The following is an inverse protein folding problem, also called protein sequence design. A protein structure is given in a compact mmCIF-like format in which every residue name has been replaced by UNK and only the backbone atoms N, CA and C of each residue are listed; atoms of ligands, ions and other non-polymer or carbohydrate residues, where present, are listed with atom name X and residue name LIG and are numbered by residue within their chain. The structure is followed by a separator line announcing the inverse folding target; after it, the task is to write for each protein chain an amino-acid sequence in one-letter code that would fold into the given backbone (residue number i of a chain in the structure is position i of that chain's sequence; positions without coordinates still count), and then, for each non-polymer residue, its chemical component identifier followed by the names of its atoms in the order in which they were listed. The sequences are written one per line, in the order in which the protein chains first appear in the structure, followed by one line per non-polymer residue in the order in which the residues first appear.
data_IF_910417727576
#
_entry.id   IF_910417727576
#
_cell.length_a   1.000
_cell.length_b   1.000
_cell.length_c   1.000
_cell.angle_alpha   90.00
_cell.angle_beta   90.00
_cell.angle_gamma   90.00
#
_symmetry.space_group_name_H-M   'P 1'
#
loop_
_entity.id
_entity.type
_entity.pdbx_description
1 polymer ?
#
# COMPACT_ATOMS: atom_id res chain seq x y z
N UNK A 1 18.39 -0.56 -2.07
CA UNK A 1 18.29 0.82 -1.92
C UNK A 1 18.60 1.68 -3.62
N UNK A 2 19.81 1.99 -3.64
CA UNK A 2 20.01 2.88 -4.64
C UNK A 2 19.70 2.47 -6.12
N UNK A 3 19.23 0.83 -6.61
CA UNK A 3 18.44 0.72 -7.26
C UNK A 3 16.82 1.33 -7.65
N UNK A 4 16.55 1.07 -6.42
CA UNK A 4 15.28 1.33 -6.15
C UNK A 4 14.59 3.19 -6.49
N UNK A 5 15.62 3.93 -6.39
CA UNK A 5 15.17 4.96 -6.37
C UNK A 5 14.96 5.32 -8.06
N UNK A 6 15.89 5.18 -8.78
CA UNK A 6 15.27 5.43 -10.09
C UNK A 6 14.66 4.70 -10.56
N UNK A 7 13.80 3.49 -10.27
CA UNK A 7 12.41 2.91 -10.40
C UNK A 7 11.51 3.81 -10.20
N UNK A 8 11.08 4.39 -8.52
CA UNK A 8 10.29 5.54 -8.58
C UNK A 8 10.60 6.64 -8.83
N UNK A 9 11.29 6.89 -9.58
CA UNK A 9 11.34 8.60 -9.76
C UNK A 9 11.19 8.09 -11.99
N UNK A 10 11.33 7.35 -12.10
CA UNK A 10 10.44 6.74 -13.71
C UNK A 10 9.00 6.51 -13.43
N UNK A 11 8.74 5.96 -12.45
CA UNK A 11 7.16 5.29 -12.45
C UNK A 11 6.57 6.49 -11.87
N UNK A 12 7.19 7.53 -11.18
CA UNK A 12 6.61 9.14 -10.54
C UNK A 12 6.52 10.10 -11.40
N UNK A 13 7.71 10.18 -12.48
CA UNK A 13 7.37 10.81 -14.00
C UNK A 13 6.34 10.59 -14.83
N UNK A 14 6.25 9.27 -14.78
CA UNK A 14 5.14 9.25 -16.20
C UNK A 14 3.86 9.79 -16.13
N UNK A 15 3.71 9.44 -14.58
CA UNK A 15 2.25 9.97 -14.25
C UNK A 15 2.13 10.87 -13.00
N UNK A 16 2.88 11.96 -13.10
CA UNK A 16 3.33 12.60 -11.74
C UNK A 16 1.95 14.16 -12.21
N UNK A 17 2.54 14.53 -13.38
CA UNK A 17 1.77 15.30 -13.39
C UNK A 17 0.65 16.65 -12.94
N UNK A 18 -0.67 15.30 -12.54
CA UNK A 18 -1.94 15.89 -12.49
C UNK A 18 -2.50 15.65 -10.73
N UNK A 19 -0.92 15.18 -10.26
CA UNK A 19 -1.46 14.36 -8.90
C UNK A 19 -0.59 14.78 -7.28
N UNK A 20 -1.21 15.99 -7.20
CA UNK A 20 -0.45 16.68 -5.87
C UNK A 20 -0.95 16.26 -5.04
N UNK A 21 -1.78 15.02 -4.16
CA UNK A 21 -2.14 13.71 -3.48
C UNK A 21 -1.07 12.99 -3.23
N UNK A 22 -0.91 12.61 -4.47
CA UNK A 22 -0.24 11.71 -4.85
C UNK A 22 1.00 11.66 -5.12
N UNK A 23 1.72 12.54 -5.08
CA UNK A 23 2.75 13.33 -5.39
C UNK A 23 3.57 13.42 -4.34
N UNK A 24 2.57 13.80 -3.03
CA UNK A 24 2.95 14.28 -1.66
C UNK A 24 3.07 12.62 -0.85
N UNK A 25 2.24 11.72 -1.27
CA UNK A 25 2.45 10.08 -0.70
C UNK A 25 3.47 9.87 -1.11
N UNK A 26 3.94 9.88 -2.32
CA UNK A 26 5.26 9.35 -3.30
C UNK A 26 6.22 10.11 -2.52
N UNK A 27 6.62 10.93 -2.43
CA UNK A 27 8.22 11.82 -1.87
C UNK A 27 8.33 11.15 0.10
N UNK A 28 6.83 11.09 0.84
CA UNK A 28 6.90 10.79 1.98
C UNK A 28 7.78 9.11 1.77
N UNK A 29 7.03 8.64 0.97
CA UNK A 29 7.84 7.02 1.08
C UNK A 29 9.36 7.10 0.53
N UNK A 30 9.61 8.19 -0.55
CA UNK A 30 10.49 8.52 -0.93
C UNK A 30 11.61 8.66 0.46
N UNK A 31 11.13 9.41 1.22
CA UNK A 31 11.91 10.07 1.94
C UNK A 31 12.31 9.14 3.18
N UNK A 32 11.03 8.49 3.67
CA UNK A 32 11.46 7.04 4.36
C UNK A 32 12.37 5.97 4.07
N UNK A 33 12.87 6.04 2.30
CA UNK A 33 13.31 4.94 1.69
C UNK A 33 14.60 5.44 1.95
N UNK A 34 14.95 6.77 2.12
CA UNK A 34 16.45 7.45 1.94
C UNK A 34 16.83 7.02 3.75
N UNK A 35 16.18 6.11 4.32
CA UNK A 35 17.24 5.95 5.73
C UNK A 35 17.23 4.35 5.58
N UNK A 36 17.21 3.90 4.41
CA UNK A 36 17.70 2.90 4.17
C UNK A 36 16.81 1.48 5.47
N UNK A 37 15.33 1.11 5.44
CA UNK A 37 14.69 0.72 6.39
C UNK A 37 15.06 -0.59 6.19
N UNK A 38 14.49 -1.79 7.33
CA UNK A 38 14.00 -2.51 7.03
C UNK A 38 12.67 -2.86 6.98
N UNK A 39 12.23 -2.20 7.80
CA UNK A 39 10.57 -1.90 7.56
C UNK A 39 9.77 -0.21 7.64
N UNK A 40 9.03 -0.72 6.62
CA UNK A 40 8.03 0.97 6.32
C UNK A 40 6.76 0.24 6.87
N UNK A 41 6.71 1.52 7.56
CA UNK A 41 5.10 2.08 8.09
C UNK A 41 4.47 2.76 7.48
N UNK A 42 3.26 2.48 7.07
CA UNK A 42 2.29 2.84 6.33
C UNK A 42 0.63 3.19 7.12
N UNK A 43 0.17 4.10 7.11
CA UNK A 43 -1.04 4.55 7.55
C UNK A 43 -2.18 5.10 6.65
N UNK A 44 -2.70 4.50 5.79
CA UNK A 44 -4.09 5.00 5.06
C UNK A 44 -3.40 5.51 3.96
N UNK A 45 -1.96 5.27 3.46
CA UNK A 45 -1.93 5.65 1.72
C UNK A 45 -2.77 5.51 1.31
N UNK A 46 -3.79 4.70 0.87
CA UNK A 46 -5.07 5.26 -0.15
C UNK A 46 -5.77 6.11 -0.37
N UNK A 47 -5.99 6.52 0.79
CA UNK A 47 -7.03 7.46 1.90
C UNK A 47 -7.15 8.89 0.45
N UNK A 48 -8.34 9.18 0.30
CA UNK A 48 -8.51 10.69 -0.54
C UNK A 48 -7.98 10.62 -1.78
N UNK A 49 -7.56 9.40 -2.68
CA UNK A 49 -7.00 9.67 -3.86
C UNK A 49 -7.86 8.99 -5.09
N UNK A 50 -7.71 9.41 -5.88
CA UNK A 50 -8.50 8.99 -7.28
C UNK A 50 -8.04 7.03 -7.32
N UNK A 51 -9.09 6.19 -8.31
CA UNK A 51 -8.38 4.93 -8.18
C UNK A 51 -7.29 4.84 -9.19
N UNK A 52 -6.68 5.65 -10.10
CA UNK A 52 -5.78 5.60 -10.72
C UNK A 52 -4.38 6.06 -10.45
N UNK A 53 -4.27 7.03 -8.97
CA UNK A 53 -2.97 7.23 -7.92
C UNK A 53 -3.34 5.97 -7.00
N UNK A 54 -3.82 5.55 -6.34
CA UNK A 54 -3.91 4.43 -5.83
C UNK A 54 -3.26 3.06 -6.23
N UNK A 55 -3.52 2.67 -7.52
CA UNK A 55 -2.67 1.86 -8.17
C UNK A 55 -1.70 2.07 -8.76
N UNK A 56 -0.85 3.24 -8.84
CA UNK A 56 0.41 3.52 -8.98
C UNK A 56 1.22 3.28 -7.57
N UNK A 57 0.31 4.06 -6.51
CA UNK A 57 1.23 3.84 -5.12
C UNK A 57 1.29 2.38 -4.64
N UNK A 58 0.39 1.61 -5.20
CA UNK A 58 0.29 0.27 -5.06
C UNK A 58 1.58 -0.43 -5.95
N UNK A 59 1.90 -0.20 -6.91
CA UNK A 59 2.47 -0.30 -7.70
C UNK A 59 3.94 -0.34 -7.29
N UNK A 60 4.35 1.16 -6.82
CA UNK A 60 5.56 1.63 -6.20
C UNK A 60 5.84 0.58 -4.63
N UNK A 61 4.91 0.42 -4.09
CA UNK A 61 4.95 -0.15 -2.96
C UNK A 61 5.61 -1.57 -3.03
N UNK A 62 4.79 -2.45 -4.36
CA UNK A 62 5.22 -3.72 -4.89
C UNK A 62 7.00 -3.60 -5.15
N UNK A 63 7.18 -2.17 -5.66
CA UNK A 63 8.44 -2.86 -6.05
C UNK A 63 9.72 -2.12 -4.62
N UNK A 64 8.93 -1.70 -3.44
CA UNK A 64 9.86 -1.30 -2.57
C UNK A 64 9.86 -2.90 -2.11
N UNK A 65 8.87 -3.47 -1.44
CA UNK A 65 8.99 -4.78 -1.40
C UNK A 65 9.92 -5.57 -2.04
N UNK A 66 9.84 -5.55 -2.88
CA UNK A 66 10.59 -6.57 -4.20
C UNK A 66 12.10 -6.22 -4.05
N UNK A 67 12.57 -5.00 -2.91
CA UNK A 67 13.33 -4.52 -3.07
C UNK A 67 14.03 -4.96 -1.61
N UNK A 68 13.16 -5.94 -1.01
CA UNK A 68 13.56 -6.46 0.32
C UNK A 68 13.11 -5.72 1.69
N UNK A 69 12.76 -4.49 1.59
CA UNK A 69 11.96 -4.17 2.54
C UNK A 69 10.63 -3.91 3.18
N UNK A 70 10.25 -4.83 4.15
CA UNK A 70 9.27 -5.45 5.01
C UNK A 70 8.32 -3.97 5.03
N UNK A 71 6.85 -4.15 4.88
CA UNK A 71 5.95 -3.31 4.94
C UNK A 71 5.11 -3.51 5.83
N UNK A 72 4.21 -2.79 6.81
CA UNK A 72 3.54 -2.69 7.73
C UNK A 72 2.85 -1.77 7.19
N UNK A 73 0.86 -2.04 6.43
CA UNK A 73 0.44 -1.24 5.73
C UNK A 73 -1.32 -1.34 6.48
N UNK A 74 -1.86 0.12 6.88
CA UNK A 74 -3.21 0.09 7.61
C UNK A 74 -3.88 0.79 6.54
N UNK A 75 -4.80 0.20 5.98
CA UNK A 75 -5.67 0.46 4.81
C UNK A 75 -7.00 -0.33 5.18
N UNK A 76 -8.15 1.24 5.13
CA UNK A 76 -9.22 0.74 4.51
C UNK A 76 -10.01 0.12 3.39
N UNK A 77 -8.91 0.33 2.39
CA UNK A 77 -9.28 -0.59 1.08
C UNK A 77 -8.22 -1.54 0.86
N UNK A 78 -9.91 -2.54 0.87
CA UNK A 78 -8.94 -3.92 1.06
C UNK A 78 -8.12 -4.50 -0.30
N UNK A 79 -8.97 -3.47 -1.68
CA UNK A 79 -8.33 -3.90 -2.76
C UNK A 79 -7.26 -3.45 -3.22
N UNK A 80 -6.96 -2.69 -2.19
CA UNK A 80 -5.49 -1.73 -2.08
C UNK A 80 -3.97 -2.77 -1.62
N UNK A 81 -4.70 -3.46 -0.70
CA UNK A 81 -4.28 -4.11 0.71
C UNK A 81 -4.11 -5.15 -0.33
N UNK A 82 -4.95 -5.71 -0.57
CA UNK A 82 -4.53 -7.33 -1.89
C UNK A 82 -3.77 -7.32 -2.46
N UNK A 83 -3.49 -6.00 -3.09
CA UNK A 83 -2.14 -5.67 -4.35
C UNK A 83 -0.70 -5.74 -3.88
N UNK A 84 -0.46 -5.05 -2.37
CA UNK A 84 0.80 -4.95 -1.80
C UNK A 84 1.19 -6.18 -1.16
N UNK A 85 -0.37 -6.75 0.02
CA UNK A 85 0.32 -7.46 1.43
C UNK A 85 0.46 -9.26 0.73
N UNK A 86 0.77 -9.52 1.48
CA UNK A 86 0.65 -11.11 1.44
C UNK A 86 -0.15 -11.67 2.77
N UNK A 87 -0.42 -11.27 3.47
CA UNK A 87 -0.78 -11.39 4.82
C UNK A 87 -1.25 -10.23 5.64
N UNK A 88 -2.65 -10.29 6.42
CA UNK A 88 -3.46 -9.00 7.20
C UNK A 88 -3.66 -9.77 8.34
N UNK A 89 -4.71 -9.00 8.92
CA UNK A 89 -5.01 -8.70 10.21
C UNK A 89 -6.20 -7.80 10.17
N UNK A 90 -7.94 -8.25 10.17
CA UNK A 90 -8.72 -7.04 10.10
C UNK A 90 -8.93 -6.82 11.62
N UNK A 91 -8.99 -5.69 11.68
CA UNK A 91 -8.94 -5.04 12.83
C UNK A 91 -10.51 -4.65 13.33
N UNK A 92 -11.11 -4.62 14.24
CA UNK A 92 -12.57 -3.93 14.64
C UNK A 92 -12.50 -3.19 15.72
N UNK A 93 -12.64 -2.48 16.38
CA UNK A 93 -13.29 -1.85 17.82
C UNK A 93 -12.02 -2.58 18.48
N UNK A 94 -10.92 -2.17 18.14
CA UNK A 94 -9.30 -2.58 18.77
C UNK A 94 -9.27 -4.07 19.07
N UNK A 95 -9.62 -4.84 18.32
CA UNK A 95 -9.30 -6.31 18.48
C UNK A 95 -9.35 -6.75 16.70
N UNK A 96 -8.56 -7.67 16.91
CA UNK A 96 -8.21 -8.80 15.79
C UNK A 96 -9.62 -9.40 15.60
N UNK A 97 -9.77 -9.27 14.53
CA UNK A 97 -11.68 -10.19 13.99
C UNK A 97 -10.88 -11.41 13.33
N UNK A 98 -9.84 -11.32 12.38
CA UNK A 98 -9.71 -11.71 11.90
C UNK A 98 -8.08 -12.06 11.35
N UNK A 99 -7.62 -12.96 11.08
CA UNK A 99 -5.80 -13.20 10.28
C UNK A 99 -5.95 -14.26 9.83
N UNK A 100 -4.78 -13.67 8.67
CA UNK A 100 -4.70 -15.41 7.65
C UNK A 100 -4.11 -14.13 6.59
N UNK A 101 -3.64 -15.52 5.79
CA UNK A 101 -3.70 -14.87 4.15
C UNK A 101 -3.78 -13.46 3.59
N UNK A 102 -3.76 -12.69 2.50
CA UNK A 102 -4.56 -12.02 1.83
C UNK A 102 -6.30 -12.54 1.13
N UNK A 103 -5.68 -13.80 0.39
CA UNK A 103 -6.46 -14.78 0.13
C UNK A 103 -7.48 -15.17 0.62
N UNK A 104 -7.02 -15.91 2.03
CA UNK A 104 -8.20 -16.08 2.94
C UNK A 104 -9.39 -15.39 3.25
N UNK A 105 -8.58 -13.88 4.10
CA UNK A 105 -9.12 -12.81 4.16
C UNK A 105 -10.18 -12.52 3.00
N UNK A 106 -9.81 -12.82 1.93
CA UNK A 106 -10.64 -12.15 0.60
C UNK A 106 -11.70 -12.76 0.64
N UNK A 107 -11.80 -14.19 0.65
CA UNK A 107 -12.46 -15.25 0.76
C UNK A 107 -13.70 -15.09 1.71
N UNK A 108 -13.75 -14.84 3.37
CA UNK A 108 -14.47 -14.11 4.17
C UNK A 108 -15.91 -13.64 3.79
N UNK A 109 -16.62 -14.28 4.20
CA UNK A 109 -18.03 -13.32 3.09
C UNK A 109 -18.71 -12.54 3.83
N UNK A 110 -17.90 -12.74 5.26
CA UNK A 110 -17.85 -11.12 6.14
C UNK A 110 -17.41 -9.74 5.55
N UNK A 111 -16.03 -10.19 5.46
CA UNK A 111 -15.16 -9.16 4.66
C UNK A 111 -15.58 -8.49 3.75
N UNK A 112 -15.75 -9.88 2.26
CA UNK A 112 -16.55 -9.50 1.31
C UNK A 112 -17.64 -8.50 1.06
N UNK A 113 -18.31 -8.80 2.63
CA UNK A 113 -19.85 -7.75 2.34
C UNK A 113 -19.38 -6.36 2.73
N UNK A 114 -18.39 -6.35 3.57
CA UNK A 114 -18.43 -5.13 4.82
C UNK A 114 -16.80 -4.21 3.61
N UNK A 115 -15.95 -4.61 3.23
CA UNK A 115 -14.77 -4.11 2.33
C UNK A 115 -14.97 -4.43 0.78
N UNK A 116 -15.74 -5.22 0.33
CA UNK A 116 -15.41 -5.40 -1.21
C UNK A 116 -16.92 -5.10 -1.85
N UNK A 117 -18.11 -5.19 -1.42
CA UNK A 117 -18.97 -5.59 -1.93
C UNK A 117 -19.73 -4.43 -2.11
N UNK A 118 -18.77 -3.45 -2.68
CA UNK A 118 -19.80 -1.71 -2.48
C UNK A 118 -19.42 -1.48 -4.51
#
# INVERSE_FOLDING_TARGET
MVELLPKLKEVGRARGLNLSGGERKMLAIGRALMANPALLLLDEPSEGLAPLVVAHIAEVLRLVKQAGVTILLADQNLRFCRKVCDRGYVLEKGRVQLEGTMDEICRDEQVVRKYLAV
#
